data_IF_292709503373
#
_entry.id   IF_292709503373
#
_cell.length_a   1.000
_cell.length_b   1.000
_cell.length_c   1.000
_cell.angle_alpha   90.00
_cell.angle_beta   90.00
_cell.angle_gamma   90.00
#
_symmetry.space_group_name_H-M   'P 1'
#
loop_
_entity.id
_entity.type
_entity.pdbx_description
1 polymer ?
#
# COMPACT_ATOMS: atom_id res chain seq x y z
N UNK A 1 -92.65 155.40 -18.18
CA UNK A 1 -91.38 154.49 -18.27
C UNK A 1 -90.94 154.83 -19.60
N UNK A 2 -89.51 155.31 -20.05
CA UNK A 2 -89.38 155.55 -21.39
C UNK A 2 -88.61 155.04 -22.05
N UNK A 3 -89.07 154.73 -23.38
CA UNK A 3 -88.44 153.67 -24.55
C UNK A 3 -86.57 153.29 -24.25
N UNK A 4 -85.76 154.22 -23.70
CA UNK A 4 -84.99 154.09 -23.39
C UNK A 4 -84.54 153.54 -21.87
N UNK A 5 -84.98 153.58 -20.88
CA UNK A 5 -84.84 152.66 -19.69
C UNK A 5 -85.22 151.02 -20.01
N UNK A 6 -86.54 151.28 -21.27
CA UNK A 6 -86.43 149.47 -21.27
C UNK A 6 -85.70 148.73 -22.32
N UNK A 7 -84.94 150.17 -23.43
CA UNK A 7 -83.88 149.52 -24.09
C UNK A 7 -82.54 149.28 -22.93
N UNK A 8 -82.41 149.82 -22.19
CA UNK A 8 -81.28 149.94 -21.14
C UNK A 8 -81.45 148.17 -19.94
N UNK A 9 -82.52 148.25 -19.58
CA UNK A 9 -82.91 147.10 -19.14
C UNK A 9 -82.95 145.94 -19.61
N UNK A 10 -83.74 146.06 -20.82
CA UNK A 10 -82.92 144.66 -21.93
C UNK A 10 -81.80 144.48 -22.45
N UNK A 11 -81.00 145.22 -22.16
CA UNK A 11 -79.54 145.47 -22.42
C UNK A 11 -78.77 144.80 -21.68
N UNK A 12 -79.10 145.21 -20.41
CA UNK A 12 -78.32 144.79 -18.71
C UNK A 12 -78.85 143.37 -18.73
N UNK A 13 -79.87 142.60 -18.96
CA UNK A 13 -80.73 141.57 -18.39
C UNK A 13 -79.80 140.71 -19.48
N UNK A 14 -80.06 141.02 -20.95
CA UNK A 14 -78.63 140.39 -22.02
C UNK A 14 -77.58 139.91 -21.80
N UNK A 15 -76.73 140.98 -21.00
CA UNK A 15 -75.42 141.04 -20.72
C UNK A 15 -75.52 140.59 -19.46
N UNK A 16 -76.46 140.20 -18.70
CA UNK A 16 -76.29 139.14 -17.22
C UNK A 16 -77.14 137.75 -18.11
N UNK A 17 -77.51 137.43 -18.67
CA UNK A 17 -78.13 136.36 -19.15
C UNK A 17 -76.84 135.85 -20.43
N UNK A 18 -75.99 136.86 -20.99
CA UNK A 18 -74.49 136.48 -21.61
C UNK A 18 -73.79 135.99 -21.00
N UNK A 19 -73.48 136.75 -19.53
CA UNK A 19 -72.38 136.64 -19.21
C UNK A 19 -72.43 135.75 -17.84
N UNK A 20 -73.83 134.99 -17.53
CA UNK A 20 -74.39 133.69 -16.84
C UNK A 20 -74.01 132.08 -18.10
N UNK A 21 -74.57 132.82 -19.09
CA UNK A 21 -74.16 131.51 -20.00
C UNK A 21 -72.69 131.36 -20.48
N UNK A 22 -71.56 132.32 -20.48
CA UNK A 22 -70.59 132.18 -20.72
C UNK A 22 -70.13 131.80 -19.55
N UNK A 23 -70.51 131.75 -18.06
CA UNK A 23 -69.54 131.61 -16.87
C UNK A 23 -69.87 129.69 -17.13
N UNK A 24 -71.30 129.64 -17.49
CA UNK A 24 -72.13 127.90 -17.19
C UNK A 24 -71.01 127.31 -18.50
N UNK A 25 -71.04 128.07 -19.26
CA UNK A 25 -69.99 127.31 -20.81
C UNK A 25 -68.85 127.43 -20.16
N UNK A 26 -68.09 128.33 -19.67
CA UNK A 26 -66.89 128.30 -18.81
C UNK A 26 -66.36 126.66 -18.10
N UNK A 27 -67.38 126.84 -17.24
CA UNK A 27 -67.80 125.39 -16.03
C UNK A 27 -67.77 124.18 -17.10
N UNK A 28 -68.81 123.82 -17.66
CA UNK A 28 -69.11 122.96 -18.99
C UNK A 28 -67.73 122.66 -19.43
N UNK A 29 -67.26 123.59 -20.23
CA UNK A 29 -65.89 123.34 -20.73
C UNK A 29 -64.57 122.52 -19.56
N UNK A 30 -64.20 123.21 -18.61
CA UNK A 30 -63.66 122.61 -17.80
C UNK A 30 -64.10 121.47 -17.14
N UNK A 31 -65.23 121.30 -16.67
CA UNK A 31 -65.49 119.71 -16.58
C UNK A 31 -65.66 118.68 -17.30
N UNK A 32 -66.13 118.80 -19.11
CA UNK A 32 -65.64 118.02 -20.27
C UNK A 32 -64.00 118.08 -20.46
N UNK A 33 -63.10 118.79 -20.44
CA UNK A 33 -61.90 119.18 -20.40
C UNK A 33 -61.20 117.42 -19.29
N UNK A 34 -62.27 117.82 -17.89
CA UNK A 34 -61.43 116.98 -16.89
C UNK A 34 -62.17 115.50 -17.33
N UNK A 35 -63.44 115.58 -17.65
CA UNK A 35 -63.62 113.77 -18.45
C UNK A 35 -62.96 113.51 -19.29
N UNK A 36 -62.52 114.07 -20.10
CA UNK A 36 -62.00 113.88 -21.34
C UNK A 36 -60.77 113.35 -20.93
N UNK A 37 -59.99 113.84 -19.77
CA UNK A 37 -58.80 113.14 -18.96
C UNK A 37 -58.63 111.58 -18.43
N UNK A 38 -60.02 111.93 -17.51
CA UNK A 38 -60.51 110.55 -16.77
C UNK A 38 -61.01 109.91 -17.62
N UNK A 39 -61.60 109.54 -18.94
CA UNK A 39 -61.73 108.73 -19.66
C UNK A 39 -60.43 107.96 -20.66
N UNK A 40 -59.35 108.96 -20.84
CA UNK A 40 -58.06 108.51 -21.11
C UNK A 40 -57.41 108.06 -20.51
N UNK A 41 -56.79 108.68 -18.84
CA UNK A 41 -56.50 107.79 -18.02
C UNK A 41 -57.18 106.61 -18.04
N UNK A 42 -58.00 106.12 -17.69
CA UNK A 42 -59.43 104.85 -17.44
C UNK A 42 -58.40 103.43 -18.72
N UNK A 43 -58.51 104.86 -20.11
CA UNK A 43 -58.46 103.77 -21.23
C UNK A 43 -56.94 103.22 -21.08
N UNK A 44 -56.34 104.44 -20.50
CA UNK A 44 -54.36 103.89 -20.24
C UNK A 44 -54.83 102.46 -19.86
N UNK A 45 -55.43 102.66 -18.40
CA UNK A 45 -55.25 101.77 -17.19
C UNK A 45 -55.95 100.44 -17.94
N UNK A 46 -57.31 100.55 -18.44
CA UNK A 46 -57.77 99.69 -19.20
C UNK A 46 -56.88 98.76 -20.21
N UNK A 47 -55.92 99.10 -20.73
CA UNK A 47 -55.21 98.52 -21.80
C UNK A 47 -53.88 97.89 -20.86
N UNK A 48 -53.34 98.79 -19.79
CA UNK A 48 -52.57 97.47 -18.91
C UNK A 48 -53.17 96.28 -18.30
N UNK A 49 -54.23 96.19 -17.89
CA UNK A 49 -54.88 95.46 -16.99
C UNK A 49 -55.28 94.57 -18.07
N UNK A 50 -55.51 94.72 -19.42
CA UNK A 50 -55.53 93.57 -20.25
C UNK A 50 -54.28 93.09 -20.69
N UNK A 51 -53.16 93.85 -21.11
CA UNK A 51 -52.27 93.06 -20.98
C UNK A 51 -51.55 92.35 -20.02
N UNK A 52 -52.02 93.02 -19.04
CA UNK A 52 -51.57 91.99 -17.88
C UNK A 52 -52.57 90.69 -17.54
N UNK A 53 -53.51 90.62 -18.00
CA UNK A 53 -54.35 89.52 -18.31
C UNK A 53 -53.34 88.78 -19.23
N UNK A 54 -53.30 89.37 -20.37
CA UNK A 54 -52.64 88.62 -21.36
C UNK A 54 -51.52 87.47 -21.09
N UNK A 55 -50.73 88.58 -20.06
CA UNK A 55 -49.33 87.97 -19.87
C UNK A 55 -49.43 86.60 -18.45
N UNK A 56 -50.65 87.31 -17.52
CA UNK A 56 -50.84 85.84 -16.94
C UNK A 56 -51.51 84.70 -17.74
N UNK A 57 -52.26 84.60 -18.56
CA UNK A 57 -52.81 83.68 -19.32
C UNK A 57 -51.74 82.59 -19.70
N UNK A 58 -50.52 83.46 -20.39
CA UNK A 58 -49.30 82.88 -21.52
C UNK A 58 -48.54 81.99 -20.18
N UNK A 59 -48.45 82.74 -18.95
CA UNK A 59 -47.78 82.19 -17.99
C UNK A 59 -48.56 80.71 -17.06
N UNK A 60 -50.15 80.99 -17.28
CA UNK A 60 -50.13 79.70 -16.82
C UNK A 60 -50.63 78.05 -17.59
N UNK A 61 -50.78 78.92 -19.13
CA UNK A 61 -50.92 77.87 -20.16
C UNK A 61 -49.15 77.34 -20.15
N UNK A 62 -48.10 78.40 -19.95
CA UNK A 62 -46.68 77.26 -19.72
C UNK A 62 -46.63 76.61 -18.55
N UNK A 63 -47.23 76.83 -17.39
CA UNK A 63 -47.04 76.21 -16.05
C UNK A 63 -48.30 74.71 -16.41
N UNK A 64 -49.15 75.03 -16.88
CA UNK A 64 -49.86 73.48 -17.30
C UNK A 64 -49.28 72.84 -18.30
N UNK A 65 -48.12 73.27 -19.01
CA UNK A 65 -47.68 72.48 -20.14
C UNK A 65 -46.78 71.52 -19.46
N UNK A 66 -45.88 72.42 -18.31
CA UNK A 66 -44.66 71.72 -17.46
C UNK A 66 -45.34 70.39 -16.99
N UNK A 67 -46.46 70.78 -15.98
CA UNK A 67 -46.93 70.09 -15.01
C UNK A 67 -47.50 68.71 -16.20
N UNK A 68 -48.04 69.18 -17.18
CA UNK A 68 -48.20 68.00 -18.23
C UNK A 68 -46.72 66.75 -18.21
N UNK A 69 -45.68 67.59 -18.20
CA UNK A 69 -44.12 66.98 -19.07
C UNK A 69 -43.74 66.12 -17.25
N UNK A 70 -43.93 67.01 -16.52
CA UNK A 70 -43.83 66.33 -15.14
C UNK A 70 -44.40 65.22 -14.87
N UNK A 71 -45.67 65.32 -14.92
CA UNK A 71 -46.52 63.86 -14.76
C UNK A 71 -46.16 62.61 -15.78
N UNK A 72 -45.84 62.97 -17.37
CA UNK A 72 -45.18 62.26 -17.83
C UNK A 72 -44.13 61.71 -17.20
N UNK A 73 -43.16 62.23 -16.90
CA UNK A 73 -41.78 62.28 -16.64
C UNK A 73 -42.01 60.90 -15.03
N UNK A 74 -42.65 61.66 -14.05
CA UNK A 74 -43.38 60.86 -13.36
C UNK A 74 -43.66 58.92 -13.17
N UNK A 75 -44.64 59.12 -14.13
CA UNK A 75 -45.33 57.88 -14.67
C UNK A 75 -43.65 56.95 -15.55
N UNK A 76 -43.01 57.95 -16.01
CA UNK A 76 -42.08 56.88 -17.03
C UNK A 76 -41.03 56.25 -15.60
N UNK A 77 -40.96 57.37 -14.89
CA UNK A 77 -40.02 56.85 -13.53
C UNK A 77 -40.47 55.62 -12.53
N UNK A 78 -41.84 55.33 -12.20
CA UNK A 78 -42.56 54.57 -12.12
C UNK A 78 -42.59 53.22 -12.60
N UNK A 79 -42.21 53.35 -14.09
CA UNK A 79 -42.53 51.97 -14.62
C UNK A 79 -40.73 51.90 -14.86
N UNK A 80 -40.02 52.52 -14.97
CA UNK A 80 -38.81 51.86 -15.11
C UNK A 80 -38.41 51.48 -13.10
N UNK A 81 -38.87 51.63 -12.50
CA UNK A 81 -39.27 51.52 -10.87
C UNK A 81 -39.23 50.12 -10.85
N UNK A 82 -40.41 50.08 -11.14
CA UNK A 82 -41.28 48.79 -11.29
C UNK A 82 -40.48 47.63 -12.13
N UNK A 83 -39.56 47.52 -13.46
CA UNK A 83 -39.02 47.11 -14.06
C UNK A 83 -38.15 46.63 -13.86
N UNK A 84 -37.09 47.72 -12.86
CA UNK A 84 -35.66 47.24 -12.00
C UNK A 84 -35.94 46.48 -10.73
N UNK A 85 -37.07 46.86 -10.06
CA UNK A 85 -37.47 46.01 -9.09
C UNK A 85 -37.99 44.56 -9.44
N UNK A 86 -38.42 44.58 -10.91
CA UNK A 86 -38.99 42.72 -11.21
C UNK A 86 -37.32 42.06 -11.02
N UNK A 87 -36.45 42.98 -12.19
CA UNK A 87 -35.00 42.41 -12.45
C UNK A 87 -34.17 42.20 -11.38
N UNK A 88 -34.09 42.80 -10.03
CA UNK A 88 -33.58 42.45 -9.22
C UNK A 88 -33.82 41.06 -8.60
N UNK A 89 -35.47 41.00 -7.91
CA UNK A 89 -36.44 40.18 -7.68
C UNK A 89 -35.61 38.82 -8.70
N UNK A 90 -35.56 38.74 -9.75
CA UNK A 90 -35.31 37.36 -10.82
C UNK A 90 -33.54 37.10 -10.54
N UNK A 91 -32.95 38.44 -10.65
CA UNK A 91 -31.43 38.62 -9.70
C UNK A 91 -30.95 37.90 -8.37
N UNK A 92 -32.01 37.77 -7.57
CA UNK A 92 -32.23 37.70 -5.92
C UNK A 92 -32.42 36.09 -6.40
N UNK A 93 -32.96 35.65 -6.86
CA UNK A 93 -33.96 34.38 -7.33
C UNK A 93 -32.60 33.27 -7.82
N UNK A 94 -32.04 33.71 -9.03
CA UNK A 94 -30.64 32.88 -9.55
C UNK A 94 -29.62 32.83 -8.50
N UNK A 95 -29.46 33.74 -7.72
CA UNK A 95 -28.22 34.01 -6.95
C UNK A 95 -28.68 33.30 -6.05
N UNK A 96 -29.84 32.28 -5.35
CA UNK A 96 -30.05 31.66 -4.94
C UNK A 96 -29.89 30.24 -4.99
N UNK A 97 -30.33 29.99 -6.51
CA UNK A 97 -30.11 28.64 -6.96
C UNK A 97 -28.90 28.67 -6.96
N UNK A 98 -28.05 29.37 -7.71
CA UNK A 98 -26.28 29.04 -7.77
C UNK A 98 -26.13 28.52 -6.55
N UNK A 99 -26.57 29.74 -4.93
CA UNK A 99 -25.68 29.02 -3.76
C UNK A 99 -26.10 27.89 -3.82
N UNK A 100 -27.48 27.21 -4.09
CA UNK A 100 -27.35 25.54 -3.77
C UNK A 100 -26.94 24.94 -4.49
N UNK A 101 -27.02 24.69 -6.06
CA UNK A 101 -25.98 24.15 -6.68
C UNK A 101 -24.76 24.28 -6.20
N UNK A 102 -24.07 25.40 -5.56
CA UNK A 102 -22.48 25.72 -5.38
C UNK A 102 -22.51 24.35 -3.94
N UNK A 103 -23.58 24.88 -2.59
CA UNK A 103 -23.25 23.98 -1.94
C UNK A 103 -23.70 22.21 -1.95
N UNK A 104 -24.31 21.94 -3.15
CA UNK A 104 -24.49 20.71 -3.59
C UNK A 104 -23.06 20.29 -4.04
N UNK A 105 -22.74 20.68 -5.10
CA UNK A 105 -20.94 20.33 -5.46
C UNK A 105 -20.01 20.11 -4.60
N UNK A 106 -20.16 21.15 -3.32
CA UNK A 106 -19.07 21.04 -2.20
C UNK A 106 -19.41 19.76 -1.84
N UNK A 107 -20.54 19.50 -1.37
CA UNK A 107 -21.00 18.25 -0.20
C UNK A 107 -20.18 17.24 -1.29
N UNK A 108 -21.10 17.14 -2.29
CA UNK A 108 -20.09 15.88 -3.37
C UNK A 108 -18.79 16.23 -3.52
N UNK A 109 -18.16 16.92 -3.62
CA UNK A 109 -16.60 16.90 -3.50
C UNK A 109 -15.92 16.39 -2.04
N UNK A 110 -16.78 16.98 -1.21
CA UNK A 110 -16.31 16.11 0.39
C UNK A 110 -16.49 14.73 0.20
N UNK A 111 -18.02 14.36 -0.06
CA UNK A 111 -18.09 12.95 -0.23
C UNK A 111 -17.17 12.27 -0.88
N UNK A 112 -16.66 12.62 -1.82
CA UNK A 112 -15.42 11.79 -2.96
C UNK A 112 -14.67 11.78 -2.18
N UNK A 113 -14.18 12.94 -1.67
CA UNK A 113 -12.87 12.88 -1.13
C UNK A 113 -12.78 12.17 0.35
N UNK A 114 -13.71 11.31 0.60
CA UNK A 114 -13.79 10.87 1.79
C UNK A 114 -14.09 9.12 1.32
N UNK A 115 -14.30 8.67 0.21
CA UNK A 115 -14.33 7.58 -0.40
C UNK A 115 -13.02 7.72 -1.14
N UNK A 116 -11.87 8.38 -1.52
CA UNK A 116 -11.41 8.28 -2.07
C UNK A 116 -10.36 8.04 -1.31
N UNK A 117 -9.76 8.33 0.11
CA UNK A 117 -9.11 7.95 1.16
C UNK A 117 -9.52 6.67 1.52
N UNK A 118 -11.18 6.22 1.92
CA UNK A 118 -10.86 5.14 2.00
C UNK A 118 -10.66 3.95 0.89
N UNK A 119 -10.87 4.17 -0.18
CA UNK A 119 -10.16 3.40 -1.29
C UNK A 119 -8.93 3.19 -1.01
N UNK A 120 -7.85 4.05 -1.15
CA UNK A 120 -6.60 4.35 -0.61
C UNK A 120 -6.15 3.30 0.61
N UNK A 121 -6.46 3.43 1.49
CA UNK A 121 -6.42 2.27 2.76
C UNK A 121 -6.59 1.17 2.68
N UNK A 122 -7.79 0.74 1.74
CA UNK A 122 -8.03 -0.75 1.57
C UNK A 122 -7.11 -1.07 0.14
N UNK A 123 -6.54 -0.45 -0.29
CA UNK A 123 -5.55 -0.49 -1.80
C UNK A 123 -4.36 -0.57 -0.72
N UNK A 124 -3.68 -0.10 0.31
CA UNK A 124 -2.65 -0.29 1.14
C UNK A 124 -2.51 -2.05 1.66
N UNK A 125 -3.62 -2.26 2.06
CA UNK A 125 -4.04 -3.37 2.80
C UNK A 125 -3.99 -4.25 1.95
N UNK A 126 -4.42 -4.45 0.52
CA UNK A 126 -3.94 -5.31 -0.19
C UNK A 126 -2.76 -5.92 -0.86
N UNK A 127 -1.83 -4.55 -0.81
CA UNK A 127 -0.63 -4.72 -1.40
C UNK A 127 0.05 -5.18 0.06
N UNK A 128 -0.10 -5.01 0.88
CA UNK A 128 0.31 -5.71 1.90
C UNK A 128 0.34 -7.16 1.93
N UNK A 129 -0.78 -7.39 2.30
CA UNK A 129 -1.58 -9.01 1.79
C UNK A 129 -0.83 -9.60 0.64
N UNK A 130 -0.66 -9.17 -0.52
CA UNK A 130 0.14 -9.65 -1.67
C UNK A 130 1.55 -9.97 -1.40
N UNK A 131 2.07 -8.76 -0.74
CA UNK A 131 3.53 -9.11 -0.46
C UNK A 131 3.71 -10.65 0.81
N UNK A 132 3.40 -10.37 1.61
CA UNK A 132 3.02 -11.69 2.69
C UNK A 132 2.92 -12.92 1.99
N UNK A 133 1.72 -12.94 0.68
CA UNK A 133 1.64 -14.40 -0.07
C UNK A 133 2.90 -14.79 -0.59
N UNK A 134 3.50 -13.75 -1.34
CA UNK A 134 4.78 -13.84 -2.23
C UNK A 134 6.16 -14.51 -1.17
N UNK A 135 6.06 -14.09 0.29
CA UNK A 135 6.98 -14.32 0.98
C UNK A 135 6.78 -15.40 1.34
N UNK A 136 5.36 -15.96 1.48
CA UNK A 136 4.89 -17.48 2.14
C UNK A 136 5.74 -18.06 0.56
N UNK A 137 5.25 -18.08 -0.57
CA UNK A 137 5.37 -19.27 -1.11
C UNK A 137 6.98 -19.09 -1.59
N UNK A 138 7.70 -17.95 -1.60
CA UNK A 138 9.17 -17.98 -1.40
C UNK A 138 9.74 -19.61 -0.17
N UNK A 139 9.22 -19.30 1.18
CA UNK A 139 8.79 -20.30 2.46
C UNK A 139 8.60 -21.37 1.80
N UNK A 140 7.64 -21.86 0.65
CA UNK A 140 7.08 -23.23 0.57
C UNK A 140 8.32 -23.52 -0.50
N UNK A 141 8.79 -22.76 -1.25
CA UNK A 141 10.25 -23.45 -2.40
C UNK A 141 11.42 -23.88 -1.22
N UNK A 142 11.97 -22.66 -0.54
CA UNK A 142 12.65 -24.06 0.83
C UNK A 142 12.42 -24.57 1.29
N UNK A 143 11.38 -25.00 1.98
CA UNK A 143 11.00 -26.04 2.55
C UNK A 143 10.87 -27.46 1.38
N UNK A 144 10.39 -27.21 0.35
CA UNK A 144 10.85 -28.13 -0.52
C UNK A 144 12.17 -28.98 -1.05
N UNK A 145 13.03 -28.01 -0.91
CA UNK A 145 14.55 -28.23 -1.52
C UNK A 145 15.12 -28.81 -0.12
N UNK A 146 14.44 -28.67 1.25
CA UNK A 146 14.99 -28.83 2.55
C UNK A 146 14.31 -30.69 2.78
N UNK A 147 13.20 -30.58 2.28
CA UNK A 147 12.66 -32.03 1.65
C UNK A 147 13.38 -32.85 1.34
N UNK A 148 13.55 -32.46 0.18
CA UNK A 148 14.33 -33.27 -1.03
C UNK A 148 15.59 -34.04 -0.34
N UNK A 149 16.60 -33.14 -0.05
CA UNK A 149 17.79 -33.33 0.50
C UNK A 149 17.72 -34.20 2.03
N UNK A 150 16.81 -34.06 2.53
CA UNK A 150 16.37 -34.76 3.76
C UNK A 150 16.05 -36.16 3.04
N UNK A 151 15.00 -36.18 2.43
CA UNK A 151 14.89 -37.75 1.67
C UNK A 151 15.78 -38.65 0.61
N UNK A 152 17.18 -37.60 0.06
CA UNK A 152 17.99 -38.18 -0.53
C UNK A 152 19.10 -38.91 0.98
N UNK A 153 19.52 -37.78 2.10
CA UNK A 153 19.99 -38.42 3.23
C UNK A 153 19.67 -39.70 3.60
N UNK A 154 18.47 -39.48 4.00
CA UNK A 154 17.56 -40.72 4.43
C UNK A 154 17.62 -42.11 3.87
N UNK A 155 17.69 -41.64 2.22
CA UNK A 155 17.96 -42.67 1.16
C UNK A 155 19.27 -43.66 1.10
N UNK A 156 20.32 -42.57 1.32
CA UNK A 156 22.03 -42.93 1.53
C UNK A 156 22.27 -43.78 3.00
N UNK A 157 21.05 -43.16 4.10
CA UNK A 157 21.39 -43.99 5.20
C UNK A 157 20.53 -45.43 5.43
N UNK A 158 19.77 -45.18 4.75
CA UNK A 158 19.00 -46.67 4.27
C UNK A 158 20.44 -47.93 4.20
N UNK A 159 20.64 -47.31 3.16
CA UNK A 159 21.59 -48.43 2.40
C UNK A 159 22.42 -48.64 2.60
N UNK A 160 23.19 -48.09 3.71
CA UNK A 160 24.63 -48.26 4.67
C UNK A 160 24.09 -48.92 5.98
N UNK A 161 23.14 -48.85 6.27
CA UNK A 161 22.73 -49.68 7.25
C UNK A 161 22.32 -50.93 6.79
N UNK A 162 21.24 -51.04 5.80
CA UNK A 162 21.14 -52.49 4.63
C UNK A 162 22.41 -53.02 4.75
N UNK A 163 23.78 -52.52 3.87
CA UNK A 163 24.48 -53.46 4.30
C UNK A 163 25.96 -53.29 4.99
N UNK A 164 25.94 -52.88 6.27
CA UNK A 164 25.89 -52.89 7.31
C UNK A 164 25.31 -53.70 8.04
N UNK A 165 24.53 -53.67 8.00
CA UNK A 165 23.49 -55.23 8.14
C UNK A 165 23.48 -56.13 7.98
N UNK A 166 24.14 -56.44 6.10
CA UNK A 166 24.22 -58.10 5.85
C UNK A 166 25.55 -57.93 5.96
N UNK A 167 26.36 -57.42 6.19
CA UNK A 167 27.78 -57.93 6.39
C UNK A 167 28.17 -58.57 7.65
N UNK A 168 27.20 -58.04 8.59
CA UNK A 168 27.25 -58.56 10.03
C UNK A 168 26.85 -59.95 10.14
N UNK A 169 25.01 -59.78 9.80
CA UNK A 169 24.79 -60.96 10.28
C UNK A 169 23.76 -61.54 9.32
N UNK A 170 24.76 -61.39 8.07
CA UNK A 170 23.95 -62.32 6.57
C UNK A 170 25.52 -63.23 6.47
N UNK A 171 25.67 -64.74 6.53
CA UNK A 171 26.71 -65.41 5.37
C UNK A 171 26.97 -64.90 4.05
N UNK A 172 27.85 -64.63 3.99
CA UNK A 172 28.62 -64.93 2.52
C UNK A 172 27.98 -65.74 1.92
N UNK A 173 27.09 -65.42 0.87
CA UNK A 173 26.85 -66.14 -0.60
C UNK A 173 27.61 -66.82 -1.28
N UNK A 174 27.44 -67.92 -1.44
CA UNK A 174 28.33 -69.17 -2.38
C UNK A 174 28.54 -68.52 -3.80
N UNK A 175 28.10 -67.39 -4.56
CA UNK A 175 27.86 -66.78 -5.62
C UNK A 175 28.86 -65.57 -5.37
N UNK A 176 29.17 -65.31 -4.26
CA UNK A 176 30.21 -63.55 -3.91
C UNK A 176 31.09 -64.12 -3.42
N UNK A 177 31.59 -65.78 -2.72
CA UNK A 177 32.60 -65.82 -2.47
C UNK A 177 33.47 -66.10 -2.98
N UNK A 178 34.69 -65.33 -2.42
CA UNK A 178 35.97 -65.35 -2.95
C UNK A 178 36.63 -65.86 -2.19
N UNK A 179 38.34 -66.43 -2.89
CA UNK A 179 39.48 -66.77 -1.70
C UNK A 179 40.90 -66.09 -2.63
N UNK A 180 40.99 -64.84 -1.82
CA UNK A 180 42.50 -64.43 -2.63
C UNK A 180 43.96 -65.23 -2.12
N UNK A 181 44.50 -65.03 -2.89
CA UNK A 181 45.95 -65.61 -2.82
C UNK A 181 46.42 -64.99 -1.42
N UNK A 182 47.42 -65.17 -1.08
CA UNK A 182 47.93 -64.30 -0.08
C UNK A 182 48.99 -63.25 -0.45
N UNK A 183 49.40 -63.17 -1.62
CA UNK A 183 49.93 -61.95 -2.19
C UNK A 183 48.70 -60.84 -1.98
N UNK A 184 47.45 -61.35 -2.74
CA UNK A 184 46.39 -60.45 -2.81
C UNK A 184 45.95 -59.95 -1.65
N UNK A 185 45.87 -60.81 -0.55
CA UNK A 185 45.69 -60.42 0.86
C UNK A 185 46.57 -59.20 1.60
N UNK A 186 47.75 -59.46 1.53
CA UNK A 186 48.43 -58.35 1.72
C UNK A 186 48.77 -57.37 0.64
N UNK A 187 48.49 -56.90 -0.41
CA UNK A 187 48.13 -55.73 -1.00
C UNK A 187 47.02 -55.66 -0.63
N UNK A 188 45.32 -56.13 -0.29
CA UNK A 188 44.93 -55.62 0.12
C UNK A 188 44.92 -54.91 2.08
N UNK A 189 45.52 -55.28 2.28
CA UNK A 189 45.98 -54.98 4.15
C UNK A 189 46.54 -53.72 3.80
N UNK A 190 47.70 -53.65 2.83
CA UNK A 190 48.45 -52.65 3.20
C UNK A 190 47.57 -51.22 2.40
N UNK A 191 46.18 -51.11 2.36
CA UNK A 191 45.24 -50.21 1.81
C UNK A 191 43.82 -50.21 3.10
N UNK A 192 43.68 -51.36 3.02
CA UNK A 192 42.93 -50.92 4.38
C UNK A 192 43.16 -50.08 6.03
N UNK A 193 42.71 -49.79 6.15
CA UNK A 193 43.07 -48.56 7.52
C UNK A 193 42.51 -49.25 9.02
N UNK A 194 42.16 -50.41 9.03
CA UNK A 194 41.86 -50.75 10.53
C UNK A 194 43.17 -50.98 11.03
N UNK A 195 44.09 -50.96 10.67
CA UNK A 195 45.97 -51.07 11.80
C UNK A 195 46.18 -49.39 12.06
N UNK A 196 45.44 -48.63 11.17
CA UNK A 196 45.65 -47.29 11.52
C UNK A 196 44.82 -47.24 12.86
N UNK A 197 43.88 -47.33 13.29
CA UNK A 197 43.20 -46.70 14.24
C UNK A 197 44.17 -46.99 15.68
N UNK A 198 43.26 -45.96 16.66
CA UNK A 198 44.18 -45.92 18.00
C UNK A 198 43.78 -47.31 18.80
N UNK A 199 44.77 -48.09 19.39
CA UNK A 199 44.40 -49.26 20.14
C UNK A 199 43.83 -48.18 21.75
N UNK A 200 42.65 -48.48 22.03
CA UNK A 200 42.22 -47.45 23.70
C UNK A 200 41.26 -48.51 24.44
N UNK A 201 41.76 -48.81 25.31
CA UNK A 201 41.03 -49.48 26.20
C UNK A 201 40.39 -48.84 27.16
N UNK A 202 39.00 -49.10 27.69
CA UNK A 202 37.92 -50.67 26.80
C UNK A 202 37.26 -49.72 25.57
N UNK A 203 37.44 -48.99 24.96
CA UNK A 203 36.69 -48.68 23.91
C UNK A 203 37.16 -48.91 22.81
N UNK A 204 38.24 -49.30 22.11
CA UNK A 204 38.90 -50.18 21.35
C UNK A 204 40.09 -51.30 21.13
N UNK A 205 39.71 -52.31 21.46
CA UNK A 205 40.62 -53.42 21.98
C UNK A 205 40.57 -54.33 20.53
N UNK A 206 41.31 -55.56 20.62
CA UNK A 206 41.96 -56.17 19.49
C UNK A 206 40.12 -57.14 19.29
N UNK A 207 39.27 -57.46 19.67
CA UNK A 207 38.11 -58.03 18.95
C UNK A 207 37.31 -56.62 18.37
N UNK A 208 37.60 -55.08 18.56
CA UNK A 208 37.15 -54.95 17.27
C UNK A 208 38.01 -54.40 16.42
N UNK A 209 39.04 -54.67 16.36
CA UNK A 209 39.92 -54.45 15.33
C UNK A 209 39.81 -55.82 14.54
N UNK A 210 39.55 -57.42 14.71
CA UNK A 210 38.76 -58.18 14.57
C UNK A 210 38.14 -58.53 13.46
N UNK A 211 37.04 -57.24 14.37
CA UNK A 211 35.34 -57.57 13.80
C UNK A 211 35.38 -56.59 12.20
N UNK A 212 36.27 -55.33 12.52
CA UNK A 212 36.17 -54.11 11.50
C UNK A 212 37.04 -54.79 10.13
N UNK A 213 38.07 -55.67 10.34
CA UNK A 213 38.80 -55.91 9.20
C UNK A 213 38.17 -57.23 8.95
N UNK A 214 37.14 -58.07 9.29
CA UNK A 214 36.37 -59.07 9.22
C UNK A 214 35.22 -58.56 7.84
N UNK A 215 34.61 -57.27 8.51
CA UNK A 215 33.54 -56.49 8.02
C UNK A 215 33.92 -56.13 6.57
N UNK A 216 35.93 -55.45 6.56
CA UNK A 216 36.21 -54.95 4.98
C UNK A 216 36.26 -56.56 4.22
N UNK A 217 36.80 -56.92 4.77
CA UNK A 217 36.63 -58.86 3.93
C UNK A 217 35.68 -59.15 3.29
N UNK A 218 34.50 -59.06 4.11
CA UNK A 218 33.11 -59.61 3.83
C UNK A 218 32.78 -58.54 2.94
N UNK A 219 32.62 -57.29 2.75
CA UNK A 219 32.66 -56.31 1.84
C UNK A 219 33.55 -56.93 0.27
N UNK A 220 34.89 -57.50 0.17
CA UNK A 220 35.26 -58.23 -1.23
C UNK A 220 34.58 -59.16 -1.39
N UNK A 221 33.72 -59.53 -0.63
CA UNK A 221 33.08 -61.14 -0.91
C UNK A 221 34.51 -62.02 -0.32
N UNK A 222 35.16 -61.52 0.74
CA UNK A 222 36.10 -62.87 1.46
C UNK A 222 35.84 -63.82 2.36
N UNK A 223 35.55 -64.65 2.80
CA UNK A 223 35.50 -65.19 3.76
C UNK A 223 36.58 -65.27 4.97
N UNK A 224 36.35 -64.12 6.04
CA UNK A 224 37.55 -64.15 6.81
C UNK A 224 37.08 -64.15 8.30
N UNK A 225 37.18 -65.27 8.85
CA UNK A 225 36.25 -65.42 10.51
C UNK A 225 37.54 -64.61 11.66
N UNK A 226 36.70 -64.20 12.79
CA UNK A 226 37.16 -63.81 13.96
C UNK A 226 37.56 -65.37 14.72
N UNK A 227 38.83 -65.19 15.19
CA UNK A 227 39.37 -65.99 15.84
C UNK A 227 40.03 -65.57 17.00
N UNK A 228 39.70 -65.70 18.53
CA UNK A 228 39.98 -65.51 19.79
C UNK A 228 40.42 -67.09 19.96
N UNK A 229 41.87 -66.72 20.98
CA UNK A 229 42.33 -67.37 21.79
C UNK A 229 42.88 -67.27 23.36
N UNK A 230 42.52 -67.77 23.60
CA UNK A 230 42.75 -67.38 25.17
C UNK A 230 43.87 -68.72 25.16
N UNK A 231 45.07 -68.05 26.35
CA UNK A 231 46.03 -69.01 26.42
C UNK A 231 46.63 -68.33 27.58
N UNK A 232 48.12 -68.66 27.76
CA UNK A 232 49.55 -68.32 28.26
C UNK A 232 50.91 -67.54 27.89
N UNK A 233 50.90 -66.72 27.71
CA UNK A 233 52.44 -66.78 27.79
C UNK A 233 53.37 -66.13 28.99
N UNK A 234 54.27 -67.29 29.07
CA UNK A 234 55.56 -67.38 29.93
C UNK A 234 54.77 -67.73 31.78
N UNK A 235 53.33 -68.43 30.74
CA UNK A 235 52.76 -68.74 32.53
C UNK A 235 51.51 -68.04 32.94
N UNK A 236 51.45 -66.11 32.47
CA UNK A 236 50.63 -65.88 32.77
C UNK A 236 49.61 -65.30 31.44
N UNK A 237 48.17 -65.18 31.92
CA UNK A 237 46.92 -65.39 31.24
C UNK A 237 46.92 -64.21 29.87
N UNK A 238 46.40 -64.55 28.68
CA UNK A 238 46.55 -63.92 27.46
C UNK A 238 45.57 -64.39 26.63
N UNK A 239 44.89 -63.22 26.27
CA UNK A 239 43.57 -63.09 25.63
C UNK A 239 43.41 -62.16 24.54
N UNK A 240 43.65 -62.62 23.34
CA UNK A 240 43.97 -61.86 22.01
C UNK A 240 42.69 -62.65 21.08
N UNK A 241 42.28 -61.74 20.31
CA UNK A 241 41.46 -61.73 19.24
C UNK A 241 41.91 -61.12 17.64
N UNK A 242 41.98 -61.83 16.34
CA UNK A 242 42.73 -61.89 15.78
C UNK A 242 41.57 -62.27 14.43
N UNK A 243 41.86 -62.26 13.27
CA UNK A 243 41.18 -63.02 12.00
C UNK A 243 42.37 -64.10 11.29
N UNK A 244 41.28 -65.19 11.04
CA UNK A 244 42.01 -66.12 9.95
C UNK A 244 41.27 -66.49 8.73
N UNK A 245 42.00 -66.39 7.47
CA UNK A 245 41.01 -66.41 6.08
C UNK A 245 41.46 -67.71 5.23
N UNK A 246 40.50 -68.38 4.73
CA UNK A 246 41.16 -69.26 3.67
C UNK A 246 41.45 -68.70 2.40
N UNK A 247 43.38 -69.06 2.67
CA UNK A 247 43.27 -68.35 0.80
C UNK A 247 43.66 -69.51 0.12
N UNK A 248 44.16 -68.99 -1.27
CA UNK A 248 44.23 -70.39 -2.19
C UNK A 248 44.91 -71.01 -1.81
N UNK A 249 46.73 -70.86 -1.41
CA UNK A 249 47.36 -71.80 -1.26
C UNK A 249 47.01 -71.57 0.49
N UNK A 250 46.41 -71.73 1.50
CA UNK A 250 45.64 -72.37 2.49
C UNK A 250 45.13 -71.73 3.40
N UNK A 251 45.14 -72.16 4.87
CA UNK A 251 44.55 -71.34 5.81
C UNK A 251 45.77 -70.12 6.59
N UNK A 252 45.40 -69.23 6.52
CA UNK A 252 46.16 -67.98 7.00
C UNK A 252 45.68 -67.09 7.98
N UNK A 253 46.50 -66.69 9.25
CA UNK A 253 45.95 -65.61 9.94
C UNK A 253 46.67 -64.27 10.05
N UNK A 254 45.87 -63.30 10.42
CA UNK A 254 46.19 -61.78 10.25
C UNK A 254 45.82 -61.17 11.39
N UNK A 255 46.98 -60.37 11.62
CA UNK A 255 46.62 -59.58 13.04
C UNK A 255 46.56 -58.64 12.33
N UNK A 256 45.39 -57.86 12.90
CA UNK A 256 44.29 -56.49 12.32
C UNK A 256 45.14 -55.16 12.81
N UNK A 257 46.14 -55.27 13.67
CA UNK A 257 46.44 -54.49 14.46
C UNK A 257 47.85 -53.89 13.54
N UNK A 258 48.36 -54.48 12.83
CA UNK A 258 49.86 -54.58 12.01
C UNK A 258 49.99 -55.13 10.79
N UNK A 259 48.71 -55.56 10.65
CA UNK A 259 48.55 -56.09 9.33
C UNK A 259 49.54 -57.42 9.15
N UNK A 260 49.95 -57.79 10.18
CA UNK A 260 51.08 -59.59 10.16
C UNK A 260 50.31 -60.77 9.76
N UNK A 261 51.06 -61.12 8.79
CA UNK A 261 49.89 -62.07 7.95
C UNK A 261 51.11 -63.42 8.93
N UNK A 262 50.55 -64.27 9.88
CA UNK A 262 51.23 -65.95 9.99
C UNK A 262 50.47 -67.00 9.77
N UNK A 263 51.16 -68.18 10.11
CA UNK A 263 51.04 -69.68 10.31
C UNK A 263 51.19 -70.14 11.30
N UNK A 264 50.30 -71.88 11.26
CA UNK A 264 50.61 -72.10 12.56
C UNK A 264 48.84 -72.94 12.95
N UNK A 265 49.73 -74.66 13.25
CA UNK A 265 48.51 -75.16 13.77
C UNK A 265 47.95 -74.56 15.16
N UNK A 266 46.56 -73.84 15.09
CA UNK A 266 46.61 -73.44 16.46
C UNK A 266 44.96 -74.12 17.02
N UNK A 267 45.18 -74.72 18.08
CA UNK A 267 44.10 -75.63 18.65
C UNK A 267 44.51 -76.13 20.10
N UNK A 268 43.86 -76.36 21.08
CA UNK A 268 43.67 -76.45 22.15
C UNK A 268 44.55 -77.31 22.67
N UNK A 269 45.86 -76.97 23.45
CA UNK A 269 46.91 -77.52 24.12
C UNK A 269 47.92 -78.03 23.34
N UNK A 270 48.13 -76.80 22.45
CA UNK A 270 49.12 -76.49 21.27
C UNK A 270 50.05 -75.43 21.36
N UNK A 271 51.20 -75.16 21.02
CA UNK A 271 52.18 -73.85 21.28
C UNK A 271 51.51 -73.22 19.82
N UNK A 272 51.60 -72.03 19.49
CA UNK A 272 51.71 -71.50 18.43
C UNK A 272 53.07 -70.56 18.53
N UNK A 273 53.39 -69.62 17.39
CA UNK A 273 54.43 -68.25 17.81
C UNK A 273 53.27 -67.04 16.96
N UNK A 274 53.11 -66.22 18.00
CA UNK A 274 52.36 -64.80 17.82
C UNK A 274 53.49 -63.96 17.50
N UNK A 275 53.25 -63.39 16.02
CA UNK A 275 54.35 -62.13 15.68
C UNK A 275 54.46 -61.16 16.69
N UNK A 276 53.40 -60.30 17.33
CA UNK A 276 53.52 -59.40 18.41
C UNK A 276 53.60 -60.16 19.42
N UNK A 277 53.97 -61.08 20.06
CA UNK A 277 53.68 -61.62 21.32
C UNK A 277 54.64 -62.61 21.65
N UNK A 278 55.40 -63.50 20.71
CA UNK A 278 55.99 -64.54 21.27
C UNK A 278 55.20 -65.89 20.69
N UNK A 279 55.84 -66.97 21.68
CA UNK A 279 55.01 -68.47 22.23
C UNK A 279 54.27 -68.25 22.96
N UNK A 280 52.63 -68.59 22.47
CA UNK A 280 51.52 -68.72 22.93
C UNK A 280 51.31 -70.14 23.52
N UNK A 281 50.67 -70.58 24.82
CA UNK A 281 49.95 -72.21 24.45
C UNK A 281 48.72 -71.43 24.81
N UNK A 282 48.09 -72.55 23.97
CA UNK A 282 46.59 -72.35 23.52
C UNK A 282 46.00 -73.24 24.61
N UNK A 283 45.25 -72.32 25.52
CA UNK A 283 44.10 -73.52 26.18
C UNK A 283 42.74 -72.86 25.39
N UNK A 284 42.13 -72.22 25.35
CA UNK A 284 40.75 -72.29 24.58
C UNK A 284 40.82 -71.64 22.82
N UNK A 285 40.87 -71.95 21.76
CA UNK A 285 40.48 -71.46 20.74
C UNK A 285 39.00 -71.29 19.84
N UNK A 286 38.79 -70.21 20.01
CA UNK A 286 37.28 -69.76 19.93
C UNK A 286 37.09 -69.52 18.43
N UNK A 287 36.40 -69.69 16.96
CA UNK A 287 35.82 -69.43 16.12
C UNK A 287 34.57 -68.46 16.35
N UNK A 288 34.46 -66.78 16.11
CA UNK A 288 33.52 -66.16 16.21
C UNK A 288 32.90 -66.06 15.00
N UNK A 289 31.39 -66.43 15.26
CA UNK A 289 30.59 -65.99 14.20
C UNK A 289 29.43 -65.28 14.62
N UNK A 290 29.50 -64.55 13.67
CA UNK A 290 28.85 -62.83 13.89
C UNK A 290 27.18 -62.86 13.66
N UNK A 291 26.62 -64.00 12.88
CA UNK A 291 25.50 -64.59 12.87
C UNK A 291 24.84 -65.71 13.16
N UNK A 292 23.54 -66.08 12.87
CA UNK A 292 23.05 -67.27 13.73
C UNK A 292 22.97 -67.98 13.04
N UNK A 293 23.21 -69.51 13.09
CA UNK A 293 23.10 -70.59 11.84
C UNK A 293 22.12 -71.22 11.69
N UNK A 294 21.18 -71.27 12.69
CA UNK A 294 19.93 -71.57 13.29
C UNK A 294 18.73 -71.22 12.38
N UNK A 295 18.81 -69.91 11.19
CA UNK A 295 17.72 -69.13 10.93
C UNK A 295 17.48 -70.40 9.34
N UNK A 296 17.56 -71.28 9.41
CA UNK A 296 17.19 -72.29 8.31
C UNK A 296 15.74 -73.18 8.12
N UNK A 297 15.00 -72.60 8.87
CA UNK A 297 13.57 -72.63 9.54
C UNK A 297 12.64 -71.45 9.58
N UNK A 298 12.55 -70.72 8.45
CA UNK A 298 10.57 -70.16 8.74
C UNK A 298 11.14 -69.30 7.28
#
# INVERSE_FOLDING_TARGET
MTKSKILSLLFITSLLISLYLSYENYLLQRTNKQLISDIKNLSESYQNLEDMHFKLKEAYLSLEERLTLLNQTLRNLEQNYSALLTEHLELLQNHTLLNDEYQRVLSNYVELTVTYEALNITYHELLENYTLAEQKAAQYDRLINDYELLSGNYTQLKKDYELFFRVLYEPLSSENKTAPTINELKQWLAVDETDKLEYAVPDFVCGDYAVMLHMHAKMKGWDMGIVAVIGKIGGEDFNHAFNAIKCKEGLVYVEPQNDEVFYGPIDSGLMYYHPGFGWVRVEEFIVVVLYDLESNEL
#
